data_IF_320072284969
#
_entry.id   IF_320072284969
#
_cell.length_a   1.000
_cell.length_b   1.000
_cell.length_c   1.000
_cell.angle_alpha   90.00
_cell.angle_beta   90.00
_cell.angle_gamma   90.00
#
_symmetry.space_group_name_H-M   'P 1'
#
loop_
_entity.id
_entity.type
_entity.pdbx_description
1 polymer ?
#
# COMPACT_ATOMS: atom_id res chain seq x y z
N UNK A 1 33.89 -44.45 11.72
CA UNK A 1 33.92 -43.56 12.72
C UNK A 1 33.40 -41.92 11.95
N UNK A 2 31.65 -42.16 12.64
CA UNK A 2 30.75 -41.39 11.84
C UNK A 2 30.94 -40.34 13.43
N UNK A 3 31.57 -38.56 12.88
CA UNK A 3 31.52 -37.51 13.89
C UNK A 3 30.07 -37.37 13.70
N UNK A 4 29.72 -37.90 14.86
CA UNK A 4 28.26 -37.33 15.07
C UNK A 4 28.10 -35.68 15.07
N UNK A 5 27.85 -35.50 14.57
CA UNK A 5 28.15 -33.54 13.87
C UNK A 5 27.28 -32.93 15.77
N UNK A 6 28.02 -33.51 16.49
CA UNK A 6 27.70 -31.98 17.78
C UNK A 6 27.27 -30.80 17.66
N UNK A 7 27.47 -30.06 16.43
CA UNK A 7 26.87 -28.76 16.32
C UNK A 7 25.75 -29.12 15.81
N UNK A 8 25.32 -30.49 14.53
CA UNK A 8 23.92 -30.38 13.99
C UNK A 8 22.87 -30.73 14.84
N UNK A 9 23.40 -31.73 16.04
CA UNK A 9 22.07 -32.27 16.39
C UNK A 9 21.79 -31.34 18.03
N UNK A 10 22.48 -30.12 18.15
CA UNK A 10 22.09 -28.75 19.30
C UNK A 10 21.43 -27.91 18.66
N UNK A 11 21.70 -27.33 17.56
CA UNK A 11 21.03 -26.27 16.85
C UNK A 11 19.83 -27.09 16.22
N UNK A 12 18.49 -27.00 16.66
CA UNK A 12 17.30 -27.92 15.87
C UNK A 12 16.54 -26.77 15.01
N UNK A 13 17.47 -26.64 13.69
CA UNK A 13 17.23 -26.06 12.55
C UNK A 13 15.53 -25.41 12.66
N UNK A 14 14.94 -26.64 12.99
CA UNK A 14 13.24 -26.11 13.08
C UNK A 14 12.95 -25.41 14.70
N UNK A 15 13.71 -25.59 15.34
CA UNK A 15 13.64 -24.66 16.64
C UNK A 15 13.87 -22.99 16.41
N UNK A 16 14.93 -22.70 15.47
CA UNK A 16 15.39 -21.88 15.07
C UNK A 16 14.56 -20.57 14.25
N UNK A 17 14.08 -21.68 13.38
CA UNK A 17 12.95 -21.15 12.24
C UNK A 17 11.61 -20.02 12.40
N UNK A 18 11.10 -20.70 13.87
CA UNK A 18 9.60 -19.93 14.19
C UNK A 18 10.39 -18.57 14.71
N UNK A 19 11.07 -18.47 15.52
CA UNK A 19 12.12 -17.21 16.19
C UNK A 19 12.33 -16.32 14.66
N UNK A 20 12.78 -17.12 14.11
CA UNK A 20 13.41 -16.21 12.61
C UNK A 20 12.08 -15.71 11.77
N UNK A 21 11.43 -16.55 11.61
CA UNK A 21 10.27 -15.97 11.16
C UNK A 21 9.25 -15.46 11.67
N UNK A 22 8.88 -15.11 12.88
CA UNK A 22 8.28 -14.46 13.60
C UNK A 22 8.80 -12.93 13.59
N UNK A 23 10.21 -12.61 13.62
CA UNK A 23 11.19 -11.30 14.34
C UNK A 23 10.95 -11.24 12.51
N UNK A 24 10.70 -11.85 11.20
CA UNK A 24 10.92 -11.64 10.03
C UNK A 24 9.16 -10.97 9.54
N UNK A 25 8.32 -11.66 10.12
CA UNK A 25 7.04 -11.58 9.72
C UNK A 25 6.38 -9.89 10.17
N UNK A 26 6.73 -9.71 11.68
CA UNK A 26 6.61 -8.85 12.31
C UNK A 26 7.46 -7.20 12.04
N UNK A 27 8.99 -7.63 11.83
CA UNK A 27 9.50 -6.80 11.05
C UNK A 27 8.62 -5.79 10.29
N UNK A 28 8.61 -6.84 9.24
CA UNK A 28 7.90 -6.33 7.74
C UNK A 28 6.77 -5.44 7.92
N UNK A 29 5.92 -6.21 9.13
CA UNK A 29 4.62 -5.20 9.48
C UNK A 29 4.74 -4.28 9.93
N UNK A 30 5.80 -4.22 10.71
CA UNK A 30 5.99 -3.00 11.59
C UNK A 30 6.68 -1.72 10.43
N UNK A 31 6.99 -2.06 9.86
CA UNK A 31 8.19 -1.24 8.85
C UNK A 31 7.75 -0.57 7.59
N UNK A 32 6.52 -1.67 6.91
CA UNK A 32 5.98 -1.34 5.73
C UNK A 32 4.49 -0.33 6.69
N UNK A 33 4.46 0.32 5.77
CA UNK A 33 3.61 0.74 5.71
C UNK A 33 1.85 0.98 5.08
N UNK A 34 1.56 -0.04 4.01
CA UNK A 34 1.01 -0.59 3.75
C UNK A 34 0.34 -2.29 4.17
N UNK A 35 1.68 -3.00 4.32
CA UNK A 35 1.32 -4.60 4.63
C UNK A 35 0.79 -4.52 6.08
N UNK A 36 0.23 -3.54 6.86
CA UNK A 36 -1.31 -4.00 7.78
C UNK A 36 -2.63 -4.15 6.70
N UNK A 37 -2.38 -3.41 5.88
CA UNK A 37 -3.78 -3.63 4.96
C UNK A 37 -4.67 -2.50 5.38
N UNK A 38 -4.03 -1.03 5.89
CA UNK A 38 -5.30 -0.29 6.42
C UNK A 38 -5.56 1.03 5.41
N UNK A 39 -4.28 0.92 4.69
CA UNK A 39 -4.06 1.91 3.74
C UNK A 39 -4.60 1.77 2.43
N UNK A 40 -3.94 0.28 2.28
CA UNK A 40 -4.87 -0.15 1.17
C UNK A 40 -5.19 -1.78 1.58
N UNK A 41 -6.55 -1.75 0.74
CA UNK A 41 -6.54 -3.54 1.19
C UNK A 41 -6.44 -4.31 0.70
N UNK A 42 -5.72 -5.26 1.31
CA UNK A 42 -5.01 -6.58 0.80
C UNK A 42 -6.44 -7.52 0.39
N UNK A 43 -6.59 -8.94 -0.62
CA UNK A 43 -6.80 -9.47 -0.86
C UNK A 43 -5.79 -10.73 -0.58
N UNK A 44 -6.27 -12.03 0.18
CA UNK A 44 -5.63 -12.91 0.60
C UNK A 44 -5.92 -13.93 -1.16
N UNK A 45 -4.91 -14.83 -1.83
CA UNK A 45 -4.65 -15.42 -2.99
C UNK A 45 -5.04 -16.96 -2.45
N UNK A 46 -5.62 -17.80 -2.98
CA UNK A 46 -5.25 -19.41 -2.66
C UNK A 46 -4.08 -19.72 -3.23
N UNK A 47 -3.28 -20.78 -3.13
CA UNK A 47 -2.04 -21.26 -3.02
C UNK A 47 -2.20 -22.05 -4.22
N UNK A 48 -1.02 -21.12 -5.12
CA UNK A 48 -0.43 -21.96 -6.61
C UNK A 48 -1.48 -20.88 -7.80
N UNK A 49 -2.32 -19.77 -7.03
CA UNK A 49 -2.36 -18.91 -7.99
C UNK A 49 -1.55 -17.54 -8.49
N UNK A 50 -1.24 -17.18 -9.42
CA UNK A 50 -0.18 -16.59 -10.31
C UNK A 50 -1.01 -15.36 -9.88
N UNK A 51 -2.27 -14.96 -9.55
CA UNK A 51 -2.90 -13.54 -9.85
C UNK A 51 -4.33 -13.82 -9.12
N UNK A 52 -4.36 -12.24 -8.48
CA UNK A 52 -5.68 -12.10 -8.15
C UNK A 52 -7.06 -11.15 -9.46
N UNK A 53 -8.23 -11.73 -9.09
CA UNK A 53 -9.64 -11.37 -9.91
C UNK A 53 -10.23 -10.46 -9.08
N UNK A 54 -10.04 -9.30 -9.13
CA UNK A 54 -11.19 -8.22 -8.60
C UNK A 54 -11.85 -7.33 -9.95
N UNK A 55 -13.84 -7.88 -9.05
CA UNK A 55 -14.51 -7.18 -10.05
C UNK A 55 -14.87 -5.69 -10.29
N UNK A 56 -14.47 -4.89 -10.72
CA UNK A 56 -14.81 -2.82 -10.45
C UNK A 56 -16.15 -3.03 -11.21
N UNK A 57 -17.23 -2.65 -9.83
CA UNK A 57 -18.66 -2.42 -10.98
C UNK A 57 -18.34 -0.93 -11.26
N UNK A 58 -19.25 -1.07 -12.63
CA UNK A 58 -19.58 0.62 -13.31
C UNK A 58 -20.89 0.99 -12.12
N UNK A 59 -20.58 2.08 -12.34
CA UNK A 59 -22.07 2.90 -11.72
C UNK A 59 -23.32 2.90 -12.56
N UNK A 60 -24.29 2.87 -12.41
CA UNK A 60 -25.94 2.93 -13.00
C UNK A 60 -26.45 4.10 -12.77
N UNK A 61 -26.81 4.57 -13.70
CA UNK A 61 -27.47 6.17 -13.91
C UNK A 61 -29.15 5.52 -13.28
N UNK A 62 -29.70 6.62 -12.10
CA UNK A 62 -30.91 6.69 -11.65
C UNK A 62 -32.01 7.41 -12.90
N UNK A 63 -32.45 6.53 -13.44
CA UNK A 63 -33.58 7.90 -14.43
C UNK A 63 -34.86 8.02 -13.54
N UNK A 64 -35.29 9.24 -13.49
CA UNK A 64 -36.55 10.35 -12.97
C UNK A 64 -37.88 9.47 -13.86
N UNK A 65 -38.60 8.79 -12.92
CA UNK A 65 -40.10 8.79 -13.47
C UNK A 65 -40.80 9.63 -13.31
N UNK A 66 -41.25 11.37 -14.35
CA UNK A 66 -41.95 11.64 -14.02
C UNK A 66 -43.76 11.68 -14.04
N UNK A 67 -44.08 11.85 -13.10
CA UNK A 67 -45.71 11.34 -12.55
C UNK A 67 -46.29 12.79 -13.36
N UNK A 68 -47.33 12.83 -14.48
CA UNK A 68 -48.28 13.63 -14.55
C UNK A 68 -49.45 13.69 -13.38
N UNK A 69 -49.56 15.22 -13.44
CA UNK A 69 -50.04 15.46 -12.08
C UNK A 69 -51.20 14.91 -11.60
N UNK A 70 -52.03 14.57 -12.73
CA UNK A 70 -53.40 13.90 -12.22
C UNK A 70 -53.56 12.62 -11.98
N UNK A 71 -51.73 12.22 -10.99
CA UNK A 71 -52.01 10.60 -10.03
C UNK A 71 -51.65 9.55 -11.11
N UNK A 72 -51.94 9.49 -12.35
CA UNK A 72 -51.29 8.47 -13.01
C UNK A 72 -49.81 8.35 -13.44
N UNK A 73 -49.59 7.39 -13.15
CA UNK A 73 -48.31 7.23 -13.61
C UNK A 73 -48.06 6.74 -15.44
N UNK A 74 -47.67 7.95 -15.78
CA UNK A 74 -47.45 7.59 -17.52
C UNK A 74 -46.52 6.93 -18.01
N UNK A 75 -46.91 5.88 -17.75
CA UNK A 75 -46.53 4.90 -18.66
C UNK A 75 -46.57 4.87 -19.89
N UNK A 76 -45.42 5.83 -21.17
CA UNK A 76 -45.47 6.10 -22.23
C UNK A 76 -45.10 4.33 -22.79
N UNK A 77 -46.19 3.52 -23.42
CA UNK A 77 -45.66 2.22 -23.36
C UNK A 77 -44.85 2.46 -24.91
N UNK A 78 -43.94 3.04 -24.73
CA UNK A 78 -42.55 3.25 -25.57
C UNK A 78 -41.36 3.71 -25.24
N UNK A 79 -41.68 4.11 -23.56
CA UNK A 79 -40.37 4.12 -22.72
C UNK A 79 -40.22 3.41 -21.78
N UNK A 80 -39.94 2.10 -22.17
CA UNK A 80 -38.92 1.11 -21.33
C UNK A 80 -37.85 1.54 -20.42
N UNK A 81 -37.93 1.46 -19.38
CA UNK A 81 -36.76 2.02 -18.35
C UNK A 81 -35.32 1.39 -18.89
N UNK A 82 -34.82 2.01 -19.58
CA UNK A 82 -33.53 1.43 -20.03
C UNK A 82 -32.75 0.52 -19.18
N UNK A 83 -32.51 -0.73 -19.21
CA UNK A 83 -31.90 -1.86 -18.56
C UNK A 83 -30.25 -1.39 -18.54
N UNK A 84 -30.05 -1.05 -18.06
CA UNK A 84 -28.53 -0.61 -17.63
C UNK A 84 -27.92 -1.91 -16.98
N UNK A 85 -27.00 -2.47 -17.72
CA UNK A 85 -26.42 -3.67 -16.94
C UNK A 85 -25.53 -2.59 -16.20
N UNK A 86 -24.73 -2.69 -15.22
CA UNK A 86 -23.26 -2.19 -14.50
C UNK A 86 -22.25 -2.54 -15.71
N UNK A 87 -21.79 -2.02 -16.37
CA UNK A 87 -20.14 -2.53 -16.37
C UNK A 87 -19.67 -3.10 -15.80
N UNK A 88 -19.13 -4.52 -15.39
CA UNK A 88 -18.20 -4.68 -15.08
C UNK A 88 -16.98 -4.82 -15.49
N UNK A 89 -16.05 -4.42 -15.23
CA UNK A 89 -14.57 -4.75 -15.57
C UNK A 89 -14.03 -5.52 -14.33
N UNK A 90 -13.19 -6.59 -15.11
CA UNK A 90 -12.08 -7.30 -14.58
C UNK A 90 -10.77 -6.98 -14.43
N UNK A 91 -10.48 -6.71 -13.16
CA UNK A 91 -8.99 -5.89 -13.22
C UNK A 91 -8.37 -7.06 -12.63
N UNK A 92 -7.02 -7.62 -13.65
CA UNK A 92 -6.56 -8.73 -12.55
C UNK A 92 -5.03 -7.96 -12.15
N UNK A 93 -4.64 -9.12 -11.47
CA UNK A 93 -3.60 -8.19 -10.14
C UNK A 93 -2.43 -9.65 -10.28
N UNK A 94 -1.65 -9.70 -10.96
CA UNK A 94 -0.05 -10.28 -10.86
C UNK A 94 0.41 -10.57 -9.87
N UNK A 95 1.15 -11.27 -9.58
CA UNK A 95 1.53 -11.70 -8.24
C UNK A 95 3.23 -11.61 -8.60
N UNK A 96 3.91 -11.19 -7.84
CA UNK A 96 5.43 -11.42 -8.38
C UNK A 96 5.95 -12.38 -6.81
N UNK A 97 6.98 -13.29 -6.82
CA UNK A 97 7.40 -13.38 -5.77
C UNK A 97 8.78 -12.69 -5.52
N UNK A 98 8.72 -11.74 -4.41
CA UNK A 98 9.67 -10.94 -3.83
C UNK A 98 10.65 -11.88 -2.76
N UNK A 99 11.96 -12.20 -2.90
CA UNK A 99 12.54 -12.26 -2.09
C UNK A 99 13.83 -11.63 -1.98
N UNK A 100 13.96 -12.09 -0.29
CA UNK A 100 15.73 -11.59 -0.20
C UNK A 100 16.37 -13.17 0.76
N UNK A 101 17.23 -12.98 0.40
CA UNK A 101 18.27 -13.73 0.52
C UNK A 101 19.63 -13.39 1.75
N UNK A 102 20.05 -14.08 2.51
CA UNK A 102 21.39 -14.22 3.49
C UNK A 102 22.36 -15.14 3.77
N UNK A 103 23.28 -15.43 3.61
CA UNK A 103 24.12 -16.83 4.34
C UNK A 103 25.05 -16.17 5.95
N UNK A 104 24.79 -16.63 6.13
CA UNK A 104 24.95 -16.65 7.94
C UNK A 104 26.36 -17.88 7.94
N UNK A 105 27.57 -17.37 7.98
CA UNK A 105 28.58 -18.18 8.16
C UNK A 105 28.48 -18.93 9.77
N UNK A 106 29.45 -19.85 9.86
CA UNK A 106 29.48 -20.64 11.33
C UNK A 106 30.37 -19.96 11.93
N UNK A 107 31.24 -18.90 11.56
CA UNK A 107 32.45 -17.95 12.23
C UNK A 107 31.71 -16.91 12.75
N UNK A 108 30.57 -16.38 12.23
CA UNK A 108 29.85 -15.08 12.80
C UNK A 108 29.06 -15.40 13.66
N UNK A 109 29.27 -15.48 14.85
CA UNK A 109 28.74 -15.80 16.16
C UNK A 109 27.14 -14.11 16.09
N UNK A 110 25.92 -14.88 15.37
CA UNK A 110 25.49 -13.88 14.78
C UNK A 110 24.13 -14.06 15.43
N UNK A 111 23.46 -13.08 15.81
CA UNK A 111 22.21 -13.30 16.49
C UNK A 111 21.11 -13.06 15.39
N UNK A 112 20.21 -14.85 15.26
CA UNK A 112 19.36 -14.70 14.35
C UNK A 112 18.01 -14.08 14.22
N UNK A 113 17.93 -12.85 15.58
CA UNK A 113 16.75 -12.39 15.55
C UNK A 113 17.25 -11.36 14.55
N UNK A 114 18.14 -10.55 14.49
CA UNK A 114 18.81 -9.63 13.63
C UNK A 114 18.76 -9.56 12.05
N UNK A 115 19.01 -11.18 11.87
CA UNK A 115 18.94 -11.65 10.47
C UNK A 115 17.45 -11.47 10.20
N UNK A 116 16.45 -12.12 11.09
CA UNK A 116 15.02 -11.84 10.48
C UNK A 116 14.38 -10.50 10.47
N UNK A 117 14.75 -9.51 10.81
CA UNK A 117 14.49 -8.29 11.20
C UNK A 117 15.25 -7.60 9.95
N UNK A 118 16.49 -8.10 9.40
CA UNK A 118 16.84 -7.66 8.23
C UNK A 118 16.39 -7.92 7.09
N UNK A 119 15.96 -9.29 6.89
CA UNK A 119 15.31 -9.54 5.95
C UNK A 119 13.61 -9.05 6.06
N UNK A 120 13.27 -8.81 7.06
CA UNK A 120 11.50 -8.54 7.05
C UNK A 120 11.29 -6.80 6.16
N UNK A 121 12.32 -6.04 7.15
CA UNK A 121 13.06 -4.99 6.55
C UNK A 121 13.07 -4.69 4.79
N UNK A 122 13.72 -5.86 4.23
CA UNK A 122 14.06 -5.66 2.92
C UNK A 122 13.04 -6.28 2.20
N UNK A 123 11.82 -6.97 2.76
CA UNK A 123 10.66 -7.53 2.29
C UNK A 123 9.61 -6.58 2.16
N UNK A 124 9.84 -5.90 3.53
CA UNK A 124 8.92 -4.23 3.77
C UNK A 124 8.96 -3.16 2.50
N UNK A 125 10.66 -2.90 2.37
CA UNK A 125 10.97 -2.18 1.50
C UNK A 125 10.49 -2.40 0.37
N UNK A 126 10.68 -3.38 -0.27
CA UNK A 126 10.29 -3.67 -1.67
C UNK A 126 8.58 -3.94 -2.29
N UNK A 127 7.96 -4.00 -0.69
CA UNK A 127 6.77 -3.67 -1.16
C UNK A 127 6.16 -2.29 -1.35
N UNK A 128 6.62 -1.87 -0.02
CA UNK A 128 6.59 -0.08 -0.22
C UNK A 128 6.98 0.23 -1.68
N UNK A 129 7.70 0.14 -1.86
CA UNK A 129 8.52 0.29 -3.24
C UNK A 129 7.31 0.08 -4.12
N UNK A 130 6.85 -1.36 -4.70
CA UNK A 130 5.76 -1.57 -6.10
C UNK A 130 4.88 -0.80 -5.58
N UNK A 131 4.14 -0.62 -4.19
CA UNK A 131 3.08 0.34 -3.68
C UNK A 131 3.48 1.89 -4.17
N UNK A 132 4.55 2.03 -4.24
CA UNK A 132 4.68 3.41 -4.90
C UNK A 132 4.74 4.19 -6.50
N UNK A 133 5.05 2.90 -6.80
CA UNK A 133 5.51 2.86 -8.31
C UNK A 133 3.99 2.89 -8.69
N UNK A 134 2.80 2.18 -8.17
CA UNK A 134 1.25 1.85 -8.48
C UNK A 134 0.37 3.69 -8.11
N UNK A 135 1.19 3.81 -6.97
CA UNK A 135 0.38 5.09 -7.03
C UNK A 135 0.79 6.29 -8.12
N UNK A 136 2.05 6.29 -8.84
CA UNK A 136 2.39 6.72 -9.63
C UNK A 136 1.73 6.83 -11.14
N UNK A 137 0.75 5.67 -11.14
CA UNK A 137 -0.43 5.49 -11.94
C UNK A 137 -1.45 5.64 -11.95
N UNK A 138 -1.98 7.08 -10.19
CA UNK A 138 -2.95 7.62 -10.02
C UNK A 138 -3.69 9.09 -11.30
N UNK A 139 -3.93 9.24 -11.30
CA UNK A 139 -4.64 10.45 -12.32
C UNK A 139 -3.27 11.86 -11.69
N UNK A 140 -2.60 12.37 -12.10
CA UNK A 140 -2.14 13.09 -11.75
C UNK A 140 -2.33 14.38 -11.93
N UNK A 141 -2.13 15.23 -10.89
CA UNK A 141 -1.94 16.96 -10.55
C UNK A 141 -1.37 17.42 -10.78
N UNK A 142 -1.24 19.05 -11.06
CA UNK A 142 0.04 19.53 -11.50
C UNK A 142 -0.15 20.19 -10.08
N UNK A 143 0.99 20.67 -9.01
CA UNK A 143 1.53 21.41 -8.21
C UNK A 143 1.61 22.52 -8.56
N UNK A 144 0.49 23.56 -8.70
CA UNK A 144 0.12 24.87 -9.11
C UNK A 144 0.36 25.55 -7.52
N UNK A 145 -0.02 25.50 -7.05
CA UNK A 145 -0.19 26.73 -5.26
C UNK A 145 1.06 26.85 -4.60
N UNK A 146 0.95 28.02 -4.32
CA UNK A 146 2.47 28.15 -3.08
C UNK A 146 2.55 26.99 -1.71
N UNK A 147 1.32 26.63 -1.87
CA UNK A 147 0.68 25.83 -0.38
C UNK A 147 0.28 24.47 -0.69
N UNK A 148 0.86 23.57 -0.33
CA UNK A 148 0.95 22.48 -0.50
C UNK A 148 -0.68 21.84 0.44
N UNK A 149 -1.53 22.71 1.34
CA UNK A 149 -2.47 22.36 1.95
C UNK A 149 -3.61 22.88 0.95
N UNK A 150 -3.66 23.51 0.64
CA UNK A 150 -4.37 24.16 -1.18
C UNK A 150 -4.34 23.37 -2.21
N UNK A 151 -3.38 22.33 -2.60
CA UNK A 151 -3.33 21.50 -3.25
C UNK A 151 -4.29 20.28 -2.73
N UNK A 152 -3.75 20.03 -1.29
CA UNK A 152 -4.76 18.69 -0.92
C UNK A 152 -5.56 18.78 -1.19
N UNK A 153 -6.46 20.26 -0.83
CA UNK A 153 -7.91 20.41 -0.72
C UNK A 153 -8.08 20.51 -1.95
N UNK A 154 -7.91 21.06 -3.00
CA UNK A 154 -8.21 20.67 -4.55
C UNK A 154 -8.46 19.25 -4.97
N UNK A 155 -7.02 18.08 -4.28
CA UNK A 155 -6.86 17.09 -5.16
C UNK A 155 -7.99 16.41 -4.08
N UNK A 156 -8.79 16.67 -3.08
CA UNK A 156 -9.71 16.05 -2.09
C UNK A 156 -10.62 16.90 -3.08
N UNK A 157 -11.44 18.06 -3.27
CA UNK A 157 -12.15 18.46 -3.78
C UNK A 157 -12.80 17.44 -5.54
N UNK A 158 -11.23 17.28 -6.05
CA UNK A 158 -11.47 16.60 -7.13
C UNK A 158 -12.15 15.02 -6.83
N UNK A 159 -11.31 14.54 -6.05
CA UNK A 159 -11.85 13.15 -5.82
C UNK A 159 -13.09 12.89 -5.52
N UNK A 160 -13.66 13.55 -4.44
CA UNK A 160 -14.74 14.17 -4.44
C UNK A 160 -16.15 14.57 -5.38
N UNK A 161 -15.63 15.15 -6.48
CA UNK A 161 -16.47 15.79 -7.46
C UNK A 161 -16.47 14.56 -8.42
N UNK A 162 -15.62 13.52 -8.32
CA UNK A 162 -15.35 12.33 -9.29
C UNK A 162 -16.61 11.43 -8.75
N UNK A 163 -17.62 11.36 -7.32
CA UNK A 163 -18.26 10.49 -6.66
C UNK A 163 -17.95 9.69 -5.91
N UNK A 164 -16.65 9.55 -5.09
CA UNK A 164 -16.16 9.20 -4.46
C UNK A 164 -16.92 10.21 -2.77
N UNK A 165 -17.46 8.78 -1.95
CA UNK A 165 -17.42 9.39 -0.71
C UNK A 165 -17.03 8.47 0.28
N UNK A 166 -16.28 8.07 0.38
CA UNK A 166 -15.51 7.00 0.82
C UNK A 166 -14.46 7.54 1.98
N UNK A 167 -13.77 7.24 2.77
CA UNK A 167 -12.83 7.45 3.59
C UNK A 167 -11.34 7.29 2.31
N UNK A 168 -10.62 8.37 2.79
CA UNK A 168 -9.36 8.97 1.78
C UNK A 168 -8.55 8.83 3.12
N UNK A 169 -7.49 8.54 2.40
CA UNK A 169 -5.87 8.19 2.47
C UNK A 169 -4.64 9.12 2.23
N UNK A 170 -4.02 10.09 2.50
CA UNK A 170 -3.28 10.69 1.88
C UNK A 170 -1.47 10.11 2.70
N UNK A 171 -1.06 10.09 1.31
CA UNK A 171 0.74 9.23 1.44
C UNK A 171 1.67 10.78 1.20
N UNK A 172 2.46 11.49 2.41
CA UNK A 172 3.14 12.31 1.72
C UNK A 172 4.52 11.73 1.11
N UNK A 173 5.41 12.11 0.36
CA UNK A 173 6.50 11.89 0.82
C UNK A 173 7.44 12.61 1.40
N UNK A 174 8.99 12.00 1.51
CA UNK A 174 9.47 12.84 2.37
C UNK A 174 10.30 14.07 2.42
N UNK A 175 10.37 14.25 0.74
CA UNK A 175 10.91 15.57 0.43
C UNK A 175 9.46 16.44 0.73
N UNK A 176 8.43 16.74 0.84
CA UNK A 176 7.49 17.51 0.83
C UNK A 176 7.04 17.47 2.57
N UNK A 177 7.87 16.50 3.20
CA UNK A 177 7.10 16.44 4.44
C UNK A 177 7.55 17.98 5.29
N UNK A 178 8.80 18.26 5.29
CA UNK A 178 9.16 19.87 5.80
C UNK A 178 8.28 20.58 5.51
N UNK A 179 7.58 20.58 4.47
CA UNK A 179 6.78 21.54 3.88
C UNK A 179 4.92 21.48 4.56
N UNK A 180 4.59 20.34 4.67
CA UNK A 180 3.53 19.47 5.57
C UNK A 180 3.94 20.76 7.26
N UNK A 181 4.95 20.10 7.41
CA UNK A 181 5.03 19.95 8.95
C UNK A 181 5.15 22.11 9.49
N UNK A 182 5.45 22.42 8.22
CA UNK A 182 6.02 24.00 8.01
C UNK A 182 4.41 24.58 8.36
N UNK A 183 3.53 24.01 7.40
CA UNK A 183 2.02 24.48 7.23
C UNK A 183 1.04 23.94 8.55
N UNK A 184 1.11 23.46 9.00
CA UNK A 184 0.93 22.49 10.20
C UNK A 184 0.98 23.56 11.75
N UNK A 185 2.48 23.50 11.68
CA UNK A 185 3.55 24.69 12.57
C UNK A 185 3.01 26.11 13.01
N UNK A 186 2.56 26.44 11.68
CA UNK A 186 2.05 27.92 11.67
C UNK A 186 0.50 27.96 12.49
N UNK A 187 0.81 29.63 12.84
CA UNK A 187 0.05 29.77 14.52
C UNK A 187 -1.51 29.80 13.39
N UNK A 188 -2.26 29.85 12.30
CA UNK A 188 -2.99 29.52 11.89
C UNK A 188 -3.91 27.91 12.06
N UNK A 189 -2.81 26.98 12.25
CA UNK A 189 -3.09 25.88 12.58
C UNK A 189 -2.48 25.17 13.90
N UNK A 190 -2.51 25.93 14.60
CA UNK A 190 -2.12 25.74 16.08
C UNK A 190 -2.84 25.37 17.28
N UNK A 191 -3.99 24.36 16.51
CA UNK A 191 -4.93 23.75 17.20
C UNK A 191 -4.65 22.48 17.78
N UNK A 192 -3.99 22.24 19.17
CA UNK A 192 -3.84 21.38 20.12
C UNK A 192 -2.72 19.63 19.39
N UNK A 193 -2.70 18.78 19.68
CA UNK A 193 -2.91 17.15 20.01
C UNK A 193 -2.13 16.79 19.21
N UNK A 194 -2.11 17.37 17.67
CA UNK A 194 -1.75 16.37 16.12
C UNK A 194 -0.10 17.17 15.63
N UNK A 195 0.22 18.15 16.78
CA UNK A 195 2.23 18.38 16.66
C UNK A 195 2.22 17.05 17.44
N UNK A 196 2.13 16.80 18.57
CA UNK A 196 2.61 15.57 19.51
C UNK A 196 2.79 14.17 18.64
N UNK A 197 1.81 14.06 18.03
CA UNK A 197 1.36 12.56 17.49
C UNK A 197 2.52 12.78 16.39
N UNK A 198 2.24 13.50 15.27
CA UNK A 198 3.34 13.58 14.13
C UNK A 198 4.43 13.33 14.25
N UNK A 199 4.95 13.58 16.09
CA UNK A 199 6.51 13.71 16.34
C UNK A 199 6.96 11.87 16.47
N UNK A 200 6.08 11.29 16.86
CA UNK A 200 6.15 10.18 17.44
C UNK A 200 5.53 8.70 16.39
N UNK A 201 5.27 9.06 15.54
CA UNK A 201 4.95 7.41 14.51
C UNK A 201 4.82 7.94 13.34
N UNK A 202 5.46 8.97 12.54
CA UNK A 202 5.42 9.40 11.23
C UNK A 202 4.13 9.81 10.60
N UNK A 203 3.22 9.95 11.39
CA UNK A 203 1.45 10.44 11.19
C UNK A 203 1.43 11.53 11.23
N UNK A 204 1.58 12.38 10.41
CA UNK A 204 1.53 13.93 10.24
C UNK A 204 0.43 14.19 10.54
N UNK A 205 -0.66 13.37 10.82
CA UNK A 205 -1.75 13.75 11.93
C UNK A 205 -3.35 14.19 10.67
N UNK A 206 -4.88 14.23 10.83
CA UNK A 206 -5.65 14.41 9.97
C UNK A 206 -5.94 16.13 8.91
N UNK A 207 -5.64 15.75 7.74
CA UNK A 207 -5.64 17.13 7.29
C UNK A 207 -6.73 16.96 6.61
N UNK A 208 -8.07 18.03 6.55
CA UNK A 208 -9.04 18.04 6.33
C UNK A 208 -10.14 16.42 6.34
N UNK A 209 -9.65 15.80 7.30
CA UNK A 209 -10.56 14.72 7.72
C UNK A 209 -9.74 13.46 7.16
N UNK A 210 -8.62 13.43 6.57
CA UNK A 210 -7.88 12.43 5.78
C UNK A 210 -6.50 12.75 6.46
N UNK A 211 -6.61 11.23 7.05
CA UNK A 211 -4.96 10.64 7.58
C UNK A 211 -3.78 11.01 6.88
N UNK A 212 -3.03 11.60 7.39
CA UNK A 212 -1.32 11.42 6.27
C UNK A 212 -0.71 10.57 6.75
N UNK A 213 0.18 10.32 6.09
CA UNK A 213 1.24 9.48 6.43
C UNK A 213 2.41 9.60 5.56
N UNK A 214 3.66 9.83 5.94
CA UNK A 214 5.00 9.92 5.62
C UNK A 214 5.44 8.28 4.45
N UNK A 215 5.98 8.47 3.99
CA UNK A 215 6.72 7.57 2.87
C UNK A 215 7.82 7.98 2.43
N UNK A 216 9.06 7.09 2.97
CA UNK A 216 10.59 7.41 2.40
C UNK A 216 10.56 6.92 0.95
N UNK A 217 9.55 6.08 0.17
CA UNK A 217 9.59 5.66 -1.17
C UNK A 217 8.82 6.27 -1.87
N UNK A 218 7.75 7.14 -1.73
CA UNK A 218 7.19 7.72 -2.60
C UNK A 218 8.12 8.73 -3.39
N UNK A 219 8.72 8.51 -4.31
CA UNK A 219 10.08 9.52 -5.06
C UNK A 219 9.60 9.79 -6.69
N UNK A 220 10.14 10.27 -7.05
CA UNK A 220 9.76 10.52 -8.34
C UNK A 220 10.77 9.34 -9.22
N UNK A 221 11.97 8.64 -8.63
CA UNK A 221 12.19 7.21 -9.26
C UNK A 221 11.40 6.08 -9.11
N UNK A 222 10.51 6.40 -8.49
CA UNK A 222 9.52 4.78 -8.12
C UNK A 222 8.48 5.31 -8.82
N UNK A 223 7.82 6.86 -8.79
CA UNK A 223 6.59 7.15 -9.27
C UNK A 223 6.38 7.28 -11.03
N UNK A 224 7.73 7.16 -11.27
CA UNK A 224 8.04 8.18 -13.00
C UNK A 224 7.75 9.02 -13.06
N UNK A 225 7.10 10.17 -12.08
CA UNK A 225 6.64 11.09 -12.37
C UNK A 225 8.11 12.49 -11.88
N UNK A 226 7.48 14.08 -11.74
CA UNK A 226 8.86 14.94 -11.50
C UNK A 226 8.25 15.50 -10.12
N UNK A 227 9.19 15.22 -9.24
CA UNK A 227 8.56 16.54 -8.02
C UNK A 227 7.64 15.49 -7.39
N UNK A 228 7.66 14.96 -7.21
CA UNK A 228 6.21 13.59 -6.46
C UNK A 228 6.03 14.48 -5.11
N UNK A 229 4.67 15.04 -4.70
CA UNK A 229 4.55 15.74 -2.94
C UNK A 229 3.92 14.51 -2.51
N UNK A 230 2.57 14.19 -2.70
CA UNK A 230 2.18 13.46 -2.15
C UNK A 230 0.83 12.62 -2.93
N UNK A 231 0.02 11.84 -2.50
CA UNK A 231 -0.62 11.12 -3.41
C UNK A 231 -2.03 10.68 -2.28
N UNK A 232 -3.08 11.13 -2.71
CA UNK A 232 -4.66 11.54 -1.87
C UNK A 232 -5.65 10.13 -2.64
N UNK A 233 -5.54 8.99 -1.98
CA UNK A 233 -6.97 8.38 -2.43
C UNK A 233 -7.49 7.54 -1.64
N UNK A 234 -8.95 6.99 -2.46
CA UNK A 234 -9.54 5.86 -1.80
C UNK A 234 -9.04 4.31 -1.47
N UNK A 235 -10.01 3.87 -0.93
CA UNK A 235 -9.00 2.35 -0.16
C UNK A 235 -9.57 1.78 -1.22
N UNK A 236 -10.60 2.30 -2.00
CA UNK A 236 -11.06 1.56 -3.21
C UNK A 236 -10.50 1.51 -4.73
N UNK A 237 -9.54 2.76 -4.38
CA UNK A 237 -8.97 3.03 -5.83
C UNK A 237 -7.75 1.88 -6.25
N UNK A 238 -7.18 1.36 -5.19
CA UNK A 238 -5.97 0.37 -5.26
C UNK A 238 -6.80 -0.97 -4.51
N UNK A 239 -5.82 -2.04 -4.91
CA UNK A 239 -5.81 -3.37 -4.11
C UNK A 239 -4.43 -3.98 -4.27
N UNK A 240 -3.95 -4.50 -3.27
CA UNK A 240 -3.19 -5.05 -3.05
C UNK A 240 -3.25 -6.90 -3.22
N UNK A 241 -2.76 -7.96 -3.65
CA UNK A 241 -3.16 -9.30 -3.48
C UNK A 241 -1.63 -10.02 -2.93
N UNK A 242 -2.10 -10.85 -1.73
CA UNK A 242 -0.98 -11.60 -1.30
C UNK A 242 -1.24 -12.77 -1.50
N UNK A 243 -0.04 -14.02 -1.40
CA UNK A 243 -0.29 -15.33 -1.27
C UNK A 243 0.45 -16.24 0.05
N UNK A 244 -0.53 -16.17 0.72
CA UNK A 244 -0.40 -16.43 2.35
C UNK A 244 0.61 -15.15 3.11
N UNK A 245 1.62 -15.08 3.50
CA UNK A 245 2.39 -14.53 4.55
C UNK A 245 3.81 -14.10 3.77
N UNK A 246 4.69 -13.92 4.65
CA UNK A 246 5.85 -13.73 4.21
C UNK A 246 6.46 -14.94 4.82
N UNK A 247 7.41 -15.79 3.85
CA UNK A 247 7.96 -17.33 4.21
C UNK A 247 9.10 -16.71 4.69
N UNK A 248 9.65 -17.85 5.33
CA UNK A 248 11.04 -18.32 5.71
C UNK A 248 11.93 -19.76 5.84
N UNK A 249 12.51 -19.75 4.35
CA UNK A 249 13.16 -20.94 4.05
C UNK A 249 14.92 -20.96 4.58
N UNK A 250 15.25 -22.03 5.02
CA UNK A 250 17.09 -22.42 5.95
C UNK A 250 17.48 -23.33 5.09
N UNK A 251 18.15 -23.44 4.64
CA UNK A 251 19.43 -24.62 3.72
C UNK A 251 20.74 -24.57 4.59
N UNK A 252 21.27 -25.56 4.57
CA UNK A 252 22.55 -25.70 5.00
C UNK A 252 23.45 -25.77 3.82
N UNK A 253 24.47 -24.79 3.76
CA UNK A 253 24.56 -24.38 2.20
C UNK A 253 26.62 -24.94 2.85
N UNK A 254 26.82 -26.36 2.64
CA UNK A 254 28.10 -26.86 3.17
C UNK A 254 29.62 -26.16 1.94
N UNK A 255 29.54 -25.62 0.91
CA UNK A 255 30.16 -24.96 0.40
C UNK A 255 30.22 -23.75 0.93
N UNK A 256 29.35 -22.87 1.54
CA UNK A 256 29.60 -21.66 1.98
C UNK A 256 30.22 -21.90 3.88
N UNK A 257 30.44 -23.00 3.91
CA UNK A 257 30.32 -23.23 5.65
C UNK A 257 28.97 -22.18 6.33
N UNK A 258 28.10 -22.33 5.98
CA UNK A 258 26.94 -21.62 6.48
C UNK A 258 25.62 -21.92 6.19
N UNK A 259 24.69 -21.28 6.82
CA UNK A 259 23.20 -21.67 6.54
C UNK A 259 22.72 -20.21 5.87
N UNK A 260 22.00 -20.81 4.72
CA UNK A 260 21.30 -19.93 3.84
C UNK A 260 19.66 -19.60 4.23
N UNK A 261 19.25 -18.41 4.62
CA UNK A 261 18.14 -17.92 4.82
C UNK A 261 17.40 -17.45 4.02
N UNK A 262 16.51 -17.44 3.58
CA UNK A 262 15.62 -16.61 2.41
C UNK A 262 14.29 -16.52 3.15
N UNK A 263 14.17 -14.84 2.82
CA UNK A 263 12.51 -14.66 3.31
C UNK A 263 12.18 -14.29 1.76
N UNK A 264 10.48 -14.95 1.52
CA UNK A 264 10.13 -14.91 0.46
C UNK A 264 8.50 -14.35 0.80
N UNK A 265 8.04 -13.66 -0.19
CA UNK A 265 6.41 -13.19 0.29
C UNK A 265 6.14 -12.88 -1.69
N UNK A 266 5.08 -13.68 -2.32
CA UNK A 266 4.07 -13.76 -3.09
C UNK A 266 3.29 -12.45 -2.90
N UNK A 267 3.55 -11.23 -3.94
CA UNK A 267 2.75 -10.01 -3.39
C UNK A 267 2.35 -9.24 -5.09
N UNK A 268 1.29 -8.62 -5.12
CA UNK A 268 0.96 -7.83 -6.16
C UNK A 268 0.30 -6.51 -5.89
N UNK A 269 0.40 -5.72 -6.75
CA UNK A 269 -0.79 -4.86 -6.27
C UNK A 269 -1.11 -4.26 -7.36
N UNK A 270 -2.49 -3.13 -7.78
CA UNK A 270 -2.82 -2.65 -8.81
C UNK A 270 -3.75 -1.85 -8.79
N UNK A 271 -4.00 -0.77 -9.63
CA UNK A 271 -5.32 0.87 -9.43
C UNK A 271 -5.79 -0.35 -10.44
N UNK A 272 -7.32 -0.04 -9.07
CA UNK A 272 -8.88 -0.44 -9.77
C UNK A 272 -8.80 0.58 -10.78
N UNK A 273 -8.94 1.72 -9.92
CA UNK A 273 -9.69 3.14 -10.43
C UNK A 273 -8.87 4.48 -9.95
N UNK A 274 -8.29 4.67 -11.29
CA UNK A 274 -7.21 5.69 -11.07
C UNK A 274 -7.94 7.12 -10.64
N UNK A 275 -9.24 7.36 -11.03
CA UNK A 275 -10.40 8.44 -11.01
C UNK A 275 -10.62 8.88 -9.49
N UNK A 276 -10.33 7.66 -8.91
CA UNK A 276 -10.47 7.64 -7.19
C UNK A 276 -9.43 7.95 -6.26
N UNK A 277 -8.17 8.73 -6.87
CA UNK A 277 -6.87 8.75 -6.43
C UNK A 277 -6.35 9.79 -7.08
N UNK A 278 -5.45 10.51 -6.62
CA UNK A 278 -5.22 11.96 -6.83
C UNK A 278 -3.80 11.30 -6.53
N UNK A 279 -2.67 11.99 -7.56
CA UNK A 279 -1.06 12.16 -7.30
C UNK A 279 -0.66 13.36 -7.67
N UNK A 280 0.12 14.41 -6.63
CA UNK A 280 0.55 15.62 -6.37
C UNK A 280 1.86 15.69 -7.04
N UNK A 281 2.51 16.06 -8.50
CA UNK A 281 3.48 16.68 -8.58
C UNK A 281 4.03 18.37 -9.19
N UNK A 282 5.11 18.23 -9.45
CA UNK A 282 5.70 19.52 -10.03
C UNK A 282 5.28 19.15 -11.59
N UNK A 283 5.16 20.58 -12.08
CA UNK A 283 4.54 20.62 -13.76
C UNK A 283 6.56 20.53 -13.91
N UNK A 284 6.72 19.65 -15.03
CA UNK A 284 7.93 19.22 -15.50
C UNK A 284 8.38 20.54 -16.42
#
# INVERSE_FOLDING_TARGET
MAYANEYGSGINLDALMVPVQSATVYAAQETSLYLPGLLVPTQQVPAGSASAQVAVMGQVTATTVTNNGDGTQETDPGVDFPNQLPANTKKTIDLDLLASRTVIRDLGGADFNDFGRILGNSIAKAIDTRVSVKLGSLTAQEYTEANLLNEMFKAIGAIRAAGETGALNCVVSAAAYAGFMTIIGSSAYAGGDTQNQAMRSGFIGNVAGVPCYVSAYLTDANTGLTNTKFAVFSADAMRMAMQGGVKVEFERRAAAVGTDIVASAAFGVDVLDATRGIIVQNAA
#
